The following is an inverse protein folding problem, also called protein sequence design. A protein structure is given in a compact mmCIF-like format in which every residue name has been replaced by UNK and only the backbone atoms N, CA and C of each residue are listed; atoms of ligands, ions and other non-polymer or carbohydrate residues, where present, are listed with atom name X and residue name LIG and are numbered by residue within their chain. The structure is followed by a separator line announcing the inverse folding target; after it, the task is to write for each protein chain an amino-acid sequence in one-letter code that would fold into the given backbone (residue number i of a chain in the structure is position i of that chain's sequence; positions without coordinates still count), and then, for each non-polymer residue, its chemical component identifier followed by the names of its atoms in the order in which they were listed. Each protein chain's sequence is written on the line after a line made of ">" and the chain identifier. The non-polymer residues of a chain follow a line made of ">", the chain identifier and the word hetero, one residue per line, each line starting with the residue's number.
data_IF_368140803951
#
_entry.id   IF_368140803951
#
_cell.length_a   1.000
_cell.length_b   1.000
_cell.length_c   1.000
_cell.angle_alpha   90.00
_cell.angle_beta   90.00
_cell.angle_gamma   90.00
#
_symmetry.space_group_name_H-M   'P 1'
#
loop_
_entity.id
_entity.type
_entity.pdbx_description
1 polymer ?
#
# COMPACT_ATOMS: atom_id res chain seq x y z
N UNK A 1 10.89 -6.18 -24.82
CA UNK A 1 11.03 -4.83 -24.91
C UNK A 1 11.54 -5.16 -23.36
N UNK A 2 12.48 -3.82 -23.08
CA UNK A 2 13.31 -3.92 -21.52
C UNK A 2 11.70 -3.31 -20.73
N UNK A 3 11.47 -4.07 -19.70
CA UNK A 3 10.31 -3.50 -18.94
C UNK A 3 10.88 -1.89 -18.34
N UNK A 4 9.60 -1.47 -18.57
CA UNK A 4 9.95 -0.42 -18.20
C UNK A 4 9.94 -0.58 -15.97
N UNK A 5 10.38 0.62 -15.36
CA UNK A 5 10.85 0.09 -13.98
C UNK A 5 9.22 0.18 -13.35
N UNK A 6 8.37 0.20 -13.95
CA UNK A 6 7.65 0.84 -12.66
C UNK A 6 6.91 -1.24 -12.70
N UNK A 7 7.07 -1.31 -14.39
CA UNK A 7 6.70 -2.82 -14.76
C UNK A 7 7.02 -4.10 -13.31
N UNK A 8 7.92 -4.46 -12.78
CA UNK A 8 8.37 -5.05 -11.84
C UNK A 8 8.59 -4.86 -10.29
N UNK A 9 7.92 -3.61 -9.81
CA UNK A 9 8.25 -2.85 -8.31
C UNK A 9 7.36 -4.20 -7.20
N UNK A 10 5.80 -4.50 -8.04
CA UNK A 10 5.27 -5.62 -6.92
C UNK A 10 5.33 -7.09 -6.85
N UNK A 11 5.51 -7.32 -8.28
CA UNK A 11 6.18 -8.77 -8.43
C UNK A 11 7.59 -8.78 -8.04
N UNK A 12 8.05 -7.61 -8.25
CA UNK A 12 9.68 -7.96 -7.57
C UNK A 12 10.01 -8.08 -5.97
N UNK A 13 9.29 -7.01 -5.37
CA UNK A 13 9.07 -7.55 -3.95
C UNK A 13 8.63 -8.80 -3.53
N UNK A 14 7.69 -8.74 -4.35
CA UNK A 14 6.78 -10.28 -3.80
C UNK A 14 7.70 -11.65 -3.95
N UNK A 15 8.33 -11.56 -5.35
CA UNK A 15 9.15 -12.54 -5.37
C UNK A 15 10.53 -12.87 -4.69
N UNK A 16 11.13 -11.88 -3.95
CA UNK A 16 12.00 -11.94 -2.98
C UNK A 16 11.64 -12.15 -1.24
N UNK A 17 10.61 -12.14 -1.10
CA UNK A 17 10.36 -12.21 0.33
C UNK A 17 8.74 -13.89 0.25
N UNK A 18 9.24 -14.32 1.11
CA UNK A 18 8.16 -15.28 1.85
C UNK A 18 7.03 -15.53 2.82
N UNK A 19 6.67 -14.55 2.49
CA UNK A 19 5.22 -13.71 2.85
C UNK A 19 4.04 -15.11 2.61
N UNK A 20 3.58 -15.44 4.03
CA UNK A 20 2.17 -16.25 3.94
C UNK A 20 1.09 -15.36 4.37
N UNK A 21 -0.10 -16.10 4.30
CA UNK A 21 -1.18 -15.65 5.49
C UNK A 21 -1.57 -14.28 4.78
N UNK A 22 -1.30 -13.82 3.59
CA UNK A 22 -1.06 -11.87 3.40
C UNK A 22 -2.38 -11.36 3.44
N UNK A 23 -3.03 -10.66 3.81
CA UNK A 23 -3.89 -9.25 3.67
C UNK A 23 -3.18 -8.58 3.23
N UNK A 24 -3.61 -7.97 1.51
CA UNK A 24 -3.13 -6.94 0.77
C UNK A 24 -4.66 -5.98 0.43
N UNK A 25 -3.72 -4.72 1.08
CA UNK A 25 -4.74 -3.22 0.90
C UNK A 25 -3.67 -2.85 -0.88
N UNK A 26 -4.65 -2.49 -1.30
CA UNK A 26 -4.09 -2.50 -2.20
C UNK A 26 -5.17 -0.87 -3.38
N UNK A 27 -4.14 -0.02 -3.15
CA UNK A 27 -4.68 1.46 -4.01
C UNK A 27 -4.78 1.25 -5.31
N UNK A 28 -6.13 1.46 -5.94
CA UNK A 28 -6.74 1.31 -7.06
C UNK A 28 -7.37 2.57 -7.94
N UNK A 29 -6.32 3.77 -7.26
CA UNK A 29 -6.94 5.27 -7.72
C UNK A 29 -6.68 5.19 -8.80
N UNK A 30 -6.68 6.44 -10.47
CA UNK A 30 -6.21 6.19 -11.42
C UNK A 30 -4.59 6.37 -11.49
N UNK A 31 -4.34 6.93 -10.66
CA UNK A 31 -2.39 7.25 -10.78
C UNK A 31 -1.89 6.04 -10.88
N UNK A 32 -2.42 5.05 -9.85
CA UNK A 32 -2.12 3.44 -10.27
C UNK A 32 -1.90 2.62 -11.39
N UNK A 33 -3.02 3.26 -12.30
CA UNK A 33 -2.63 2.47 -14.00
C UNK A 33 -1.44 1.59 -14.05
N UNK A 34 -0.29 2.31 -14.16
CA UNK A 34 0.82 1.51 -13.89
C UNK A 34 1.22 0.54 -13.00
N UNK A 35 0.62 0.15 -12.39
CA UNK A 35 0.95 -0.51 -11.39
C UNK A 35 0.02 -1.26 -11.80
N UNK A 36 -1.58 -2.01 -12.00
CA UNK A 36 -2.24 -2.45 -12.54
C UNK A 36 -2.07 -3.88 -12.94
N UNK A 37 -1.07 -4.05 -14.36
CA UNK A 37 -0.72 -5.19 -15.05
C UNK A 37 0.07 -5.91 -13.93
N UNK A 38 0.91 -5.43 -12.71
CA UNK A 38 1.23 -6.79 -12.00
C UNK A 38 0.47 -6.94 -10.82
N UNK A 39 -0.50 -5.99 -10.29
CA UNK A 39 -1.36 -6.68 -9.39
C UNK A 39 -2.24 -7.23 -10.18
N UNK A 40 -2.57 -7.59 -11.60
CA UNK A 40 -3.39 -8.32 -12.21
C UNK A 40 -2.27 -9.87 -12.52
N UNK A 41 -0.98 -10.14 -12.40
CA UNK A 41 0.02 -11.16 -12.64
C UNK A 41 0.25 -11.61 -11.06
N UNK A 42 0.01 -10.63 -10.03
CA UNK A 42 0.20 -11.39 -8.67
C UNK A 42 -1.45 -11.84 -8.89
N UNK A 43 -1.83 -11.40 -8.57
CA UNK A 43 -3.44 -11.72 -8.40
C UNK A 43 -3.20 -13.19 -9.00
N UNK A 44 -2.79 -13.73 -10.72
CA UNK A 44 -2.96 -14.78 -11.46
C UNK A 44 -2.08 -15.32 -10.23
N UNK A 45 -0.72 -15.11 -9.95
CA UNK A 45 -0.25 -16.18 -9.33
C UNK A 45 -0.81 -16.42 -8.15
N UNK A 46 -1.20 -15.63 -7.11
CA UNK A 46 -1.92 -15.85 -6.05
C UNK A 46 -2.44 -16.47 -5.79
N UNK A 47 -3.75 -16.87 -6.57
CA UNK A 47 -4.42 -17.70 -6.88
C UNK A 47 -3.61 -19.12 -7.23
N UNK A 48 -2.57 -19.62 -7.68
CA UNK A 48 -2.23 -20.62 -7.60
C UNK A 48 -1.29 -21.26 -5.60
N UNK A 49 -0.79 -20.07 -5.70
CA UNK A 49 0.35 -20.53 -4.60
C UNK A 49 -0.39 -20.22 -3.31
N UNK A 50 -1.81 -19.67 -3.24
CA UNK A 50 -2.54 -19.50 -1.80
C UNK A 50 -1.73 -18.41 -0.69
N UNK A 51 -0.85 -17.70 -1.12
CA UNK A 51 -0.12 -16.84 -0.29
C UNK A 51 -0.67 -15.85 0.14
N UNK A 52 -1.99 -15.10 -0.47
CA UNK A 52 -3.04 -14.49 0.13
C UNK A 52 -4.55 -14.94 -0.10
N UNK A 53 -5.05 -14.62 1.68
CA UNK A 53 -5.91 -15.18 1.65
C UNK A 53 -7.38 -14.13 1.65
N UNK A 54 -6.51 -12.46 1.62
CA UNK A 54 -7.62 -11.49 1.35
C UNK A 54 -6.91 -10.53 0.69
N UNK A 55 -8.27 -9.80 -0.22
CA UNK A 55 -8.07 -8.64 -1.09
C UNK A 55 -8.79 -6.95 -0.50
N UNK A 56 -8.32 -5.97 -0.08
CA UNK A 56 -8.98 -5.03 0.06
C UNK A 56 -8.23 -4.20 -1.42
N UNK A 57 -9.25 -3.51 -2.01
CA UNK A 57 -9.19 -2.41 -3.03
C UNK A 57 -9.46 -1.19 -2.20
N UNK A 58 -9.07 -0.16 -2.77
CA UNK A 58 -9.82 0.93 -2.42
C UNK A 58 -9.85 2.00 -3.41
N UNK A 59 -10.47 3.33 -3.58
CA UNK A 59 -10.35 4.20 -4.52
C UNK A 59 -10.58 5.70 -4.69
N UNK A 60 -10.64 5.96 -3.11
CA UNK A 60 -10.84 6.73 -2.13
C UNK A 60 -12.50 7.31 -2.31
N UNK A 61 -13.39 6.64 -2.08
CA UNK A 61 -14.43 6.80 -1.99
C UNK A 61 -15.53 7.34 -3.00
N UNK A 62 -15.47 6.32 -3.87
CA UNK A 62 -16.43 6.29 -4.97
C UNK A 62 -16.73 7.21 -5.60
N UNK A 63 -15.76 8.39 -6.28
CA UNK A 63 -15.81 9.59 -6.74
C UNK A 63 -16.95 10.63 -6.02
N UNK A 64 -16.58 10.50 -4.54
CA UNK A 64 -17.66 11.17 -3.81
C UNK A 64 -16.49 12.87 -4.03
N UNK A 65 -17.19 13.51 -3.81
CA UNK A 65 -16.72 15.02 -4.15
C UNK A 65 -15.67 15.04 -3.16
N UNK A 66 -14.69 16.05 -3.03
CA UNK A 66 -13.27 16.20 -1.97
C UNK A 66 -14.13 16.38 -0.60
N UNK A 67 -15.16 17.71 -0.75
CA UNK A 67 -15.61 18.26 0.19
C UNK A 67 -16.34 17.19 1.49
N UNK A 68 -17.02 15.99 0.93
CA UNK A 68 -17.68 14.42 1.34
C UNK A 68 -16.60 13.60 1.88
N UNK A 69 -14.88 13.47 1.75
CA UNK A 69 -14.69 12.70 2.28
C UNK A 69 -13.61 13.08 3.47
N UNK A 70 -15.15 12.35 4.56
CA UNK A 70 -14.58 12.25 5.75
C UNK A 70 -13.60 11.12 6.66
N UNK A 71 -12.71 11.64 6.86
CA UNK A 71 -12.03 10.41 7.70
C UNK A 71 -11.82 9.48 8.40
N UNK A 72 -12.25 8.49 8.19
CA UNK A 72 -13.14 7.07 8.91
C UNK A 72 -13.65 6.78 8.26
N UNK A 73 -14.52 7.60 7.13
CA UNK A 73 -15.92 7.08 6.49
C UNK A 73 -15.62 7.60 4.89
N UNK A 74 -14.45 7.81 4.55
CA UNK A 74 -14.64 8.23 3.27
C UNK A 74 -14.81 6.75 1.93
N UNK A 75 -14.59 5.70 2.57
CA UNK A 75 -15.76 4.47 1.84
C UNK A 75 -15.03 4.10 0.55
N UNK A 76 -15.19 4.00 -0.42
CA UNK A 76 -15.03 3.32 -1.32
C UNK A 76 -14.01 1.69 -1.04
N UNK A 77 -14.17 0.87 -0.45
CA UNK A 77 -13.43 -0.29 0.33
C UNK A 77 -14.52 -1.18 -0.61
N UNK A 78 -13.36 -2.14 -1.33
CA UNK A 78 -13.93 -3.39 -1.84
C UNK A 78 -13.25 -4.72 -1.66
N UNK A 79 -13.70 -5.80 -1.28
CA UNK A 79 -12.98 -7.02 -0.18
C UNK A 79 -13.49 -8.26 -1.03
N UNK A 80 -12.46 -9.03 -1.22
CA UNK A 80 -12.55 -10.48 -1.28
C UNK A 80 -11.82 -11.19 -0.62
N UNK A 81 -12.38 -12.67 -0.33
CA UNK A 81 -11.55 -13.44 0.22
C UNK A 81 -10.81 -14.77 -1.47
N UNK A 82 -9.72 -14.88 -1.48
CA UNK A 82 -9.00 -15.61 -2.43
C UNK A 82 -9.74 -16.91 -2.83
N UNK A 83 -10.42 -17.74 -1.40
CA UNK A 83 -10.94 -18.77 -1.69
C UNK A 83 -12.32 -18.71 -2.42
N UNK A 84 -12.92 -17.49 -2.63
CA UNK A 84 -14.19 -17.00 -3.65
C UNK A 84 -14.07 -17.39 -5.04
N UNK A 85 -12.23 -17.46 -4.96
CA UNK A 85 -12.24 -17.80 -6.49
C UNK A 85 -11.38 -16.83 -7.55
N UNK A 86 -10.76 -16.85 -8.20
CA UNK A 86 -10.02 -15.75 -9.30
C UNK A 86 -11.34 -15.06 -10.09
N UNK A 87 -12.21 -15.16 -10.46
CA UNK A 87 -13.36 -14.43 -11.09
C UNK A 87 -13.96 -13.45 -10.10
N UNK A 88 -14.53 -13.45 -8.97
CA UNK A 88 -14.84 -12.79 -7.68
C UNK A 88 -13.68 -11.80 -7.50
N UNK A 89 -12.32 -12.21 -7.44
CA UNK A 89 -11.14 -11.09 -6.92
C UNK A 89 -11.27 -10.42 -8.23
N UNK A 90 -10.94 -10.93 -9.49
CA UNK A 90 -11.17 -9.51 -11.09
C UNK A 90 -12.18 -8.86 -10.56
N UNK A 91 -13.57 -9.34 -10.73
CA UNK A 91 -14.95 -8.75 -10.35
C UNK A 91 -14.51 -7.55 -9.35
N UNK A 92 -13.96 -7.92 -8.46
CA UNK A 92 -14.11 -7.17 -7.41
C UNK A 92 -12.89 -6.13 -7.61
N UNK A 93 -12.05 -6.15 -7.80
CA UNK A 93 -11.11 -5.19 -8.64
C UNK A 93 -11.37 -3.93 -9.97
N UNK A 94 -12.57 -4.59 -10.62
CA UNK A 94 -12.60 -3.92 -11.72
C UNK A 94 -13.90 -3.18 -11.15
N UNK A 95 -14.72 -3.55 -10.02
CA UNK A 95 -16.00 -3.37 -9.75
C UNK A 95 -14.78 -1.33 -8.74
N UNK A 96 -14.14 -1.69 -7.91
CA UNK A 96 -13.48 -0.60 -7.10
C UNK A 96 -12.93 0.55 -7.93
N UNK A 97 -12.10 0.01 -8.92
CA UNK A 97 -11.74 0.67 -10.45
C UNK A 97 -12.87 1.66 -11.26
N UNK A 98 -13.95 1.15 -11.32
CA UNK A 98 -14.95 1.61 -12.12
C UNK A 98 -15.46 2.68 -11.46
N UNK A 99 -15.68 2.48 -9.93
CA UNK A 99 -16.46 3.45 -8.93
C UNK A 99 -16.07 4.47 -8.51
N UNK A 100 -14.45 4.54 -8.62
CA UNK A 100 -13.51 5.97 -7.99
C UNK A 100 -12.27 5.65 -8.60
N UNK A 101 -11.57 7.32 -8.50
CA UNK A 101 -10.16 7.03 -9.13
C UNK A 101 -9.58 8.20 -7.97
N UNK A 102 -9.95 8.15 -7.17
CA UNK A 102 -9.32 9.54 -6.44
C UNK A 102 -9.68 11.15 -6.56
N UNK A 103 -9.06 11.97 -7.03
CA UNK A 103 -9.56 13.44 -6.97
C UNK A 103 -8.51 14.52 -6.76
N UNK A 104 -8.31 14.87 -5.10
CA UNK A 104 -7.65 15.26 -5.30
C UNK A 104 -5.89 15.40 -4.52
N UNK A 105 -5.88 13.64 -4.75
CA UNK A 105 -4.39 13.48 -4.94
C UNK A 105 -4.05 12.42 -3.50
N UNK A 106 -4.75 13.47 -2.34
CA UNK A 106 -4.23 12.46 -1.05
C UNK A 106 -5.84 11.29 -0.95
N UNK A 107 -5.15 10.46 -0.46
CA UNK A 107 -6.07 8.84 -0.10
C UNK A 107 -5.94 7.90 0.81
N UNK A 108 -7.38 7.05 0.65
CA UNK A 108 -7.66 6.52 2.00
C UNK A 108 -7.73 5.33 2.44
N UNK A 109 -6.46 5.45 2.85
CA UNK A 109 -5.35 3.76 2.54
C UNK A 109 -5.56 3.50 4.10
N UNK A 110 -5.62 4.37 5.24
CA UNK A 110 -5.58 3.44 6.90
C UNK A 110 -6.84 2.95 6.71
N UNK A 111 -7.91 3.67 6.40
CA UNK A 111 -9.73 2.90 6.47
C UNK A 111 -9.17 1.39 5.68
N UNK A 112 -8.97 1.62 4.51
CA UNK A 112 -8.46 0.57 4.08
C UNK A 112 -7.49 -0.78 4.99
N UNK A 113 -6.79 -0.31 5.17
CA UNK A 113 -5.74 -0.91 6.23
C UNK A 113 -6.32 -1.67 7.73
N UNK A 114 -7.00 -0.58 8.32
CA UNK A 114 -7.79 -1.04 9.31
C UNK A 114 -9.06 -2.42 9.14
N UNK A 115 -10.11 -1.87 7.97
CA UNK A 115 -10.39 -2.88 7.29
C UNK A 115 -10.13 -4.27 7.67
N UNK A 116 -9.23 -4.28 6.65
CA UNK A 116 -8.27 -5.64 6.60
C UNK A 116 -7.79 -6.12 7.61
N UNK A 117 -7.67 -5.48 8.65
CA UNK A 117 -6.81 -6.13 9.91
C UNK A 117 -8.35 -6.37 10.63
N UNK A 118 -9.68 -5.71 10.66
CA UNK A 118 -11.08 -6.21 11.27
C UNK A 118 -11.33 -7.58 10.48
N UNK A 119 -11.29 -7.83 9.28
CA UNK A 119 -12.00 -9.12 8.53
C UNK A 119 -11.22 -9.81 7.90
N UNK A 120 -9.64 -10.18 8.08
CA UNK A 120 -8.90 -10.80 8.37
C UNK A 120 -8.36 -11.85 9.52
N UNK A 121 -8.93 -12.09 10.71
CA UNK A 121 -8.28 -12.75 11.29
C UNK A 121 -7.29 -14.31 11.45
N UNK A 122 -7.07 -14.53 10.24
CA UNK A 122 -5.94 -15.30 9.68
C UNK A 122 -4.98 -14.61 9.03
N UNK A 123 -5.02 -13.56 8.54
CA UNK A 123 -4.23 -12.24 7.97
C UNK A 123 -2.73 -12.41 8.81
N UNK A 124 -1.53 -12.93 8.68
CA UNK A 124 -0.72 -12.59 9.53
C UNK A 124 0.83 -11.81 8.91
N UNK A 125 0.45 -11.08 7.78
CA UNK A 125 1.41 -10.30 7.07
C UNK A 125 0.46 -9.30 6.24
N UNK A 126 -0.10 -8.18 6.81
CA UNK A 126 -0.29 -6.96 6.21
C UNK A 126 0.31 -6.29 4.86
N UNK A 127 0.03 -6.55 3.57
CA UNK A 127 1.07 -5.86 2.34
C UNK A 127 0.07 -4.41 2.08
N UNK A 128 0.40 -3.22 2.16
CA UNK A 128 0.00 -2.16 1.74
C UNK A 128 0.80 -1.63 0.20
N UNK A 129 -0.11 -1.68 -1.15
CA UNK A 129 0.64 -1.37 -2.11
C UNK A 129 0.14 -0.46 -2.53
N UNK A 130 1.04 0.91 -2.59
CA UNK A 130 0.41 2.50 -2.18
C UNK A 130 0.87 3.17 -3.75
N UNK A 131 0.54 4.35 -3.90
CA UNK A 131 1.35 5.56 -4.54
C UNK A 131 2.48 5.99 -4.08
N UNK A 132 3.73 6.24 -4.74
CA UNK A 132 4.43 7.22 -3.96
C UNK A 132 4.44 8.24 -4.18
N UNK A 133 3.13 9.12 -5.53
CA UNK A 133 2.85 10.13 -5.52
C UNK A 133 1.84 10.87 -4.64
N UNK A 134 0.84 9.92 -3.73
CA UNK A 134 -0.35 9.91 -3.39
C UNK A 134 0.44 10.03 -1.39
N UNK A 135 -0.47 11.04 -0.72
CA UNK A 135 0.02 11.04 0.49
C UNK A 135 -1.67 10.91 1.20
N UNK A 136 -1.82 9.67 2.12
CA UNK A 136 -2.57 9.24 2.61
C UNK A 136 -3.49 10.94 3.65
N UNK A 137 -4.91 10.69 3.18
CA UNK A 137 -5.54 11.94 4.20
C UNK A 137 -5.63 11.15 5.25
N UNK A 138 -5.82 9.97 5.78
CA UNK A 138 -5.98 9.67 6.88
C UNK A 138 -5.32 9.26 7.79
N UNK A 139 -3.95 9.79 7.84
CA UNK A 139 -2.79 9.06 9.00
C UNK A 139 -2.96 9.52 10.10
N UNK A 140 -4.14 10.21 10.52
CA UNK A 140 -4.42 10.28 12.21
C UNK A 140 -5.12 9.40 12.31
N UNK A 141 -5.65 7.81 11.40
CA UNK A 141 -6.41 7.11 12.10
C UNK A 141 -4.86 5.59 12.30
N UNK A 142 -3.70 6.19 12.45
CA UNK A 142 -2.91 5.24 11.92
C UNK A 142 -2.32 4.49 13.40
N UNK A 143 -2.85 5.07 14.45
CA UNK A 143 -2.80 5.01 15.61
C UNK A 143 -4.10 3.60 16.62
N UNK A 144 -4.92 3.75 14.91
CA UNK A 144 -5.48 2.44 15.69
C UNK A 144 -5.18 1.27 14.72
N UNK A 145 -4.35 0.98 13.91
CA UNK A 145 -3.64 -0.24 13.24
C UNK A 145 -2.56 -1.00 14.16
N UNK A 146 -3.31 -1.73 14.61
CA UNK A 146 -2.73 -2.98 15.31
C UNK A 146 -1.86 -4.10 14.89
N UNK A 147 -1.28 -4.25 13.82
CA UNK A 147 -0.37 -5.34 12.99
C UNK A 147 0.42 -4.35 11.95
N UNK A 148 1.32 -5.11 11.93
CA UNK A 148 2.67 -4.53 11.27
C UNK A 148 2.55 -4.16 9.63
N UNK A 149 2.77 -2.92 9.45
CA UNK A 149 1.96 -2.52 8.10
C UNK A 149 3.72 -3.27 6.84
N UNK A 150 3.19 -4.08 6.17
CA UNK A 150 4.89 -4.12 4.74
C UNK A 150 4.02 -3.26 3.50
N UNK A 151 4.65 -1.95 3.63
CA UNK A 151 4.78 -0.79 2.24
C UNK A 151 5.37 -0.94 0.80
N UNK A 152 4.64 -1.46 0.06
CA UNK A 152 5.01 -1.89 -1.36
C UNK A 152 5.10 -0.64 -1.92
N UNK A 153 5.92 0.87 -2.81
CA UNK A 153 6.00 2.04 -2.91
C UNK A 153 5.98 1.50 -4.44
N UNK A 154 4.45 1.51 -4.86
CA UNK A 154 4.51 1.91 -6.47
C UNK A 154 4.84 3.51 -7.42
N UNK A 155 5.06 2.81 -8.67
CA UNK A 155 6.03 4.77 -8.89
C UNK A 155 7.17 4.81 -8.03
N UNK A 156 7.77 4.31 -7.72
CA UNK A 156 9.23 4.69 -7.36
C UNK A 156 10.13 3.95 -8.62
N UNK A 157 11.49 5.19 -8.72
CA UNK A 157 11.86 4.93 -9.76
C UNK A 157 13.31 4.76 -8.41
N UNK A 158 13.90 3.49 -8.86
CA UNK A 158 15.41 3.71 -8.32
C UNK A 158 16.49 4.88 -8.58
N UNK A 159 16.41 5.08 -7.17
CA UNK A 159 17.43 5.78 -7.13
C UNK A 159 16.91 7.80 -6.97
N UNK A 160 14.96 7.56 -6.50
CA UNK A 160 14.04 8.93 -6.26
C UNK A 160 14.05 8.75 -5.26
N UNK A 161 12.98 9.54 -4.71
CA UNK A 161 12.40 9.99 -3.86
C UNK A 161 12.12 9.44 -3.32
N UNK A 162 11.00 8.58 -1.66
CA UNK A 162 9.92 8.00 -1.38
C UNK A 162 9.42 9.05 -0.86
N UNK A 163 7.63 8.86 -0.82
CA UNK A 163 6.91 9.68 0.27
C UNK A 163 7.17 9.31 1.37
N UNK A 164 7.68 10.51 1.89
CA UNK A 164 7.80 10.21 3.71
C UNK A 164 6.79 9.85 4.60
N UNK A 165 5.36 9.84 4.18
CA UNK A 165 4.55 9.55 5.23
C UNK A 165 4.13 7.75 4.88
N UNK A 166 4.96 7.13 3.58
CA UNK A 166 5.21 5.99 3.41
C UNK A 166 6.05 4.98 4.55
N UNK A 167 6.48 5.85 4.54
CA UNK A 167 7.84 5.75 5.72
C UNK A 167 7.30 5.40 7.27
N UNK A 168 6.10 6.90 7.51
CA UNK A 168 5.59 6.95 8.52
C UNK A 168 4.93 5.91 8.82
N UNK A 169 3.90 5.27 8.37
CA UNK A 169 2.70 3.61 8.06
C UNK A 169 3.95 2.64 8.13
N UNK A 170 4.98 2.39 7.73
CA UNK A 170 5.88 1.57 8.12
C UNK A 170 6.86 1.47 9.58
N UNK A 171 6.88 2.82 9.65
CA UNK A 171 7.37 3.37 11.04
C UNK A 171 6.81 2.62 12.31
N UNK A 172 5.44 3.58 12.25
CA UNK A 172 4.73 4.02 13.43
C UNK A 172 3.84 1.99 13.42
N UNK A 173 3.75 1.50 12.74
CA UNK A 173 3.28 0.35 13.04
C UNK A 173 4.03 -1.02 13.09
N UNK A 174 5.47 -0.47 13.23
CA UNK A 174 6.71 -1.60 13.40
C UNK A 174 6.75 -2.58 11.85
N UNK A 175 6.51 -2.09 10.85
CA UNK A 175 6.34 -2.85 9.75
C UNK A 175 7.60 -2.79 8.87
N UNK A 176 7.22 -2.66 7.41
CA UNK A 176 8.95 -2.02 6.79
C UNK A 176 8.08 -1.42 5.53
N UNK A 177 8.99 -0.85 4.47
CA UNK A 177 8.71 -0.11 3.30
C UNK A 177 10.00 -1.11 2.11
N UNK A 178 9.06 -1.67 1.08
CA UNK A 178 9.98 -1.81 0.19
C UNK A 178 9.35 -1.16 -1.40
N UNK A 179 10.94 -1.23 -1.70
CA UNK A 179 10.63 -0.71 -3.55
C UNK A 179 10.74 -1.73 -4.49
N UNK A 180 11.08 -1.45 -5.37
CA UNK A 180 11.79 -2.20 -6.72
C UNK A 180 13.36 -2.76 -6.03
N UNK A 181 13.76 -1.68 -5.38
CA UNK A 181 15.20 -2.42 -5.54
C UNK A 181 16.13 -2.07 -3.91
N UNK A 182 15.29 -1.86 -3.07
CA UNK A 182 15.48 -2.15 -1.66
C UNK A 182 14.09 -1.90 -0.91
N UNK A 183 14.90 -2.56 0.46
CA UNK A 183 14.08 -3.54 1.62
C UNK A 183 14.53 -2.81 3.31
N UNK A 184 12.99 -1.94 3.08
CA UNK A 184 13.98 -1.54 4.66
C UNK A 184 12.92 -2.18 5.96
N UNK A 185 13.45 -3.06 6.63
CA UNK A 185 13.01 -3.87 7.38
C UNK A 185 13.13 -3.25 9.48
N UNK A 186 14.03 -2.81 9.02
CA UNK A 186 14.64 -1.86 10.59
C UNK A 186 13.93 -0.59 11.45
N UNK A 187 12.72 0.11 9.98
CA UNK A 187 12.73 1.39 10.38
C UNK A 187 12.12 1.32 12.55
N UNK A 188 11.29 0.43 13.33
CA UNK A 188 11.31 0.97 14.31
C UNK A 188 12.18 0.83 15.53
N UNK A 189 13.53 0.50 14.84
CA UNK A 189 14.76 0.55 15.76
C UNK A 189 15.40 2.22 15.54
N UNK A 190 14.71 3.05 14.62
CA UNK A 190 15.00 3.87 14.46
C UNK A 190 14.30 5.54 16.01
N UNK A 191 15.09 6.24 15.86
CA UNK A 191 14.64 7.17 17.20
C UNK A 191 15.10 8.48 16.50
N UNK A 192 14.31 9.86 16.99
CA UNK A 192 14.25 11.28 16.72
C UNK A 192 15.64 11.31 16.72
N UNK A 193 15.63 12.31 15.64
CA UNK A 193 17.16 12.75 14.62
C UNK A 193 17.91 11.89 14.14
N UNK A 194 17.48 10.35 14.09
CA UNK A 194 18.20 9.54 13.12
C UNK A 194 17.52 9.54 12.07
N UNK A 195 18.70 9.00 10.63
CA UNK A 195 18.88 9.74 9.19
C UNK A 195 18.76 8.35 8.50
N UNK A 196 17.95 8.12 7.47
CA UNK A 196 18.07 7.41 6.60
C UNK A 196 18.12 7.79 4.88
N UNK A 197 18.77 6.92 4.14
CA UNK A 197 19.08 7.27 2.81
C UNK A 197 18.02 6.40 2.22
N UNK A 198 17.28 6.93 1.39
CA UNK A 198 16.50 5.97 0.52
C UNK A 198 15.84 6.42 -0.86
N UNK A 199 16.89 5.99 -1.94
CA UNK A 199 17.28 6.61 -3.01
C UNK A 199 18.02 7.50 -2.77
N UNK A 200 17.61 8.90 -3.74
CA UNK A 200 18.71 10.09 -3.42
C UNK A 200 18.22 11.11 -2.08
N UNK A 201 17.27 10.52 -1.35
CA UNK A 201 16.45 11.65 -0.04
C UNK A 201 17.22 10.97 0.80
N UNK A 202 17.48 12.09 1.54
CA UNK A 202 17.93 11.69 3.08
C UNK A 202 16.73 12.40 3.82
N UNK A 203 16.14 11.19 4.66
CA UNK A 203 14.83 11.46 5.80
C UNK A 203 15.38 11.49 7.03
N UNK A 204 15.30 12.47 7.79
CA UNK A 204 15.34 12.79 9.41
C UNK A 204 13.65 11.92 10.46
N UNK A 205 13.77 11.11 10.90
CA UNK A 205 12.64 11.19 12.23
C UNK A 205 12.96 12.38 13.34
N UNK A 206 11.94 12.97 12.95
CA UNK A 206 11.33 13.93 14.10
C UNK A 206 10.08 12.97 14.87
N UNK A 207 9.65 14.05 15.97
CA UNK A 207 8.58 13.66 16.96
C UNK A 207 7.52 13.13 16.29
N UNK A 208 6.89 13.70 14.63
CA UNK A 208 6.00 13.57 14.23
C UNK A 208 5.76 12.86 13.38
N UNK A 209 7.01 12.64 12.77
CA UNK A 209 7.24 11.29 12.01
C UNK A 209 8.59 11.92 11.03
N UNK A 210 8.62 11.34 9.70
CA UNK A 210 9.89 11.62 8.75
C UNK A 210 9.44 12.75 8.17
N UNK A 211 10.95 13.39 7.76
CA UNK A 211 10.43 14.82 6.65
C UNK A 211 11.92 14.11 5.85
N UNK A 212 11.88 15.33 4.85
CA UNK A 212 12.98 14.87 3.80
C UNK A 212 13.39 16.32 4.42
N UNK A 213 14.94 15.66 4.29
CA UNK A 213 16.24 16.85 4.43
C UNK A 213 17.03 17.26 3.49
N UNK A 214 17.30 16.51 2.72
CA UNK A 214 18.33 16.42 1.52
C UNK A 214 17.39 16.01 0.32
#
# INVERSE_FOLDING_TARGET
>A
ATPTVDEETVTGVLKRHNWTDIGAVVDVTGSMAACYAQIDQWLALSHTNKLVQYFVFFNDGDNKPNKDKVIGSTGGIYAVHTNEGIAKVLTTLDTAKKNGGGGDGPENDIEAIIYTIGNCSTCENIIHIADNQATPRDLILLDEVTKPIKVIVCKYIPGTLVNPKLLDIAYKTGGSLHTLDLDIETLGSLKVDDTIQVGTGTYRLDVTGFIRIA
#
